data_IF_760403799475
#
_entry.id   IF_760403799475
#
_cell.length_a   1.000
_cell.length_b   1.000
_cell.length_c   1.000
_cell.angle_alpha   90.00
_cell.angle_beta   90.00
_cell.angle_gamma   90.00
#
_symmetry.space_group_name_H-M   'P 1'
#
loop_
_entity.id
_entity.type
_entity.pdbx_description
1 polymer ?
#
# COMPACT_ATOMS: atom_id res chain seq x y z
N UNK A 1 26.17 19.79 5.16
CA UNK A 1 25.06 18.92 4.83
C UNK A 1 25.80 17.24 4.41
N UNK A 2 25.20 16.25 4.94
CA UNK A 2 26.01 14.55 4.71
C UNK A 2 26.02 14.16 2.75
N UNK A 3 26.48 13.52 2.44
CA UNK A 3 26.66 13.13 1.17
C UNK A 3 25.37 12.54 0.85
N UNK A 4 25.21 11.74 1.67
CA UNK A 4 23.94 11.00 1.44
C UNK A 4 22.15 12.37 1.28
N UNK A 5 22.64 13.29 1.31
CA UNK A 5 21.49 14.57 1.72
C UNK A 5 21.33 14.92 0.52
N UNK A 6 22.62 14.91 0.09
CA UNK A 6 23.53 15.94 -1.54
C UNK A 6 22.73 15.41 -2.53
N UNK A 7 23.10 13.86 -2.27
CA UNK A 7 22.47 12.77 -3.12
C UNK A 7 21.24 12.67 -3.84
N UNK A 8 20.41 12.74 -2.08
CA UNK A 8 18.79 12.43 -2.86
C UNK A 8 18.28 14.17 -3.04
N UNK A 9 19.26 15.46 -3.30
CA UNK A 9 18.73 16.37 -3.79
C UNK A 9 19.07 16.22 -5.10
N UNK A 10 20.24 15.75 -5.74
CA UNK A 10 20.36 15.97 -7.28
C UNK A 10 19.99 14.61 -7.98
N UNK A 11 19.83 13.21 -7.45
CA UNK A 11 19.30 12.26 -8.31
C UNK A 11 18.21 12.41 -9.05
N UNK A 12 16.98 13.18 -8.64
CA UNK A 12 15.76 13.12 -9.54
C UNK A 12 16.30 13.62 -10.33
N UNK A 13 17.22 15.11 -10.36
CA UNK A 13 17.44 16.19 -12.00
C UNK A 13 18.09 14.75 -12.71
N UNK A 14 18.59 13.98 -12.22
CA UNK A 14 19.63 12.77 -13.65
C UNK A 14 19.32 11.99 -13.92
N UNK A 15 18.30 11.39 -13.09
CA UNK A 15 17.73 10.08 -13.43
C UNK A 15 16.51 9.81 -14.33
N UNK A 16 15.94 9.21 -15.34
CA UNK A 16 15.34 9.16 -16.04
C UNK A 16 14.39 8.45 -14.97
N UNK A 17 12.81 8.75 -15.21
CA UNK A 17 11.87 8.52 -14.77
C UNK A 17 11.29 6.60 -14.97
N UNK A 18 11.67 6.60 -16.34
CA UNK A 18 11.54 5.02 -17.31
C UNK A 18 12.67 4.26 -17.00
N UNK A 19 12.65 2.42 -16.25
CA UNK A 19 13.39 1.86 -16.47
C UNK A 19 14.36 1.32 -17.07
N UNK A 20 13.69 1.58 -18.56
CA UNK A 20 14.16 1.12 -19.96
C UNK A 20 15.61 1.88 -20.28
N UNK A 21 15.03 2.84 -20.16
CA UNK A 21 16.22 4.03 -20.36
C UNK A 21 17.37 4.23 -19.33
N UNK A 22 17.35 3.02 -18.43
CA UNK A 22 18.53 3.41 -16.81
C UNK A 22 19.87 3.46 -17.22
N UNK A 23 20.36 4.49 -16.51
CA UNK A 23 21.75 5.58 -16.85
C UNK A 23 22.77 3.73 -15.78
N UNK A 24 23.62 4.34 -16.96
CA UNK A 24 24.96 3.23 -16.33
C UNK A 24 25.69 3.70 -15.07
N UNK A 25 26.19 2.63 -13.77
CA UNK A 25 26.42 3.67 -13.06
C UNK A 25 27.72 4.38 -12.65
N UNK A 26 28.76 4.01 -13.86
CA UNK A 26 29.44 4.58 -14.51
C UNK A 26 29.59 6.04 -14.69
N UNK A 27 28.20 5.98 -15.70
CA UNK A 27 27.83 7.39 -16.40
C UNK A 27 27.31 8.57 -14.88
N UNK A 28 26.78 7.66 -14.02
CA UNK A 28 25.86 8.06 -13.06
C UNK A 28 27.06 8.98 -12.10
N UNK A 29 27.84 8.18 -12.56
CA UNK A 29 29.17 9.21 -11.28
C UNK A 29 29.69 10.06 -12.28
N UNK A 30 30.08 10.07 -13.21
CA UNK A 30 30.47 11.17 -13.91
C UNK A 30 29.27 12.90 -14.01
N UNK A 31 27.96 12.19 -14.09
CA UNK A 31 27.16 13.43 -13.85
C UNK A 31 26.81 14.24 -12.15
N UNK A 32 26.94 12.86 -11.89
CA UNK A 32 26.98 13.30 -9.69
C UNK A 32 28.23 14.41 -9.65
N UNK A 33 29.16 13.83 -10.29
CA UNK A 33 31.03 14.59 -10.44
C UNK A 33 30.63 16.51 -10.73
N UNK A 34 30.04 16.16 -12.16
CA UNK A 34 29.79 17.65 -12.44
C UNK A 34 28.68 18.28 -11.83
N UNK A 35 28.21 17.80 -10.87
CA UNK A 35 26.94 18.78 -9.74
C UNK A 35 27.80 18.75 -8.95
N UNK A 36 28.10 18.06 -8.39
CA UNK A 36 28.67 18.55 -6.64
C UNK A 36 29.78 18.81 -7.01
N UNK A 37 31.04 18.38 -7.59
CA UNK A 37 32.44 18.67 -7.75
C UNK A 37 32.66 17.42 -7.25
N UNK A 38 34.29 17.08 -7.56
CA UNK A 38 35.20 16.23 -7.63
C UNK A 38 35.46 16.33 -6.20
N UNK A 39 34.73 16.28 -5.08
CA UNK A 39 35.10 16.00 -3.54
C UNK A 39 35.35 14.39 -2.82
N UNK A 40 34.53 13.61 -3.71
CA UNK A 40 34.21 12.37 -3.56
C UNK A 40 34.51 11.41 -4.71
N UNK A 41 35.47 10.51 -3.93
CA UNK A 41 35.95 9.35 -4.65
C UNK A 41 34.61 8.45 -5.60
N UNK A 42 34.93 7.87 -6.82
CA UNK A 42 34.10 6.99 -7.51
C UNK A 42 33.83 5.81 -7.07
N UNK A 43 34.50 5.28 -6.21
CA UNK A 43 34.17 4.05 -5.24
C UNK A 43 33.25 4.56 -3.87
N UNK A 44 33.47 5.99 -3.13
CA UNK A 44 32.54 6.18 -2.20
C UNK A 44 30.61 6.25 -3.06
N UNK A 45 30.92 7.32 -4.06
CA UNK A 45 29.44 6.96 -4.97
C UNK A 45 28.79 5.71 -5.37
N UNK A 46 29.74 5.41 -5.58
CA UNK A 46 29.27 3.53 -6.37
C UNK A 46 28.72 3.00 -5.35
N UNK A 47 29.17 3.14 -3.79
CA UNK A 47 28.07 2.53 -2.39
C UNK A 47 27.32 3.10 -1.96
N UNK A 48 27.46 4.65 -2.06
CA UNK A 48 25.86 4.96 -1.76
C UNK A 48 24.94 5.26 -2.78
N UNK A 49 25.39 4.98 -4.22
CA UNK A 49 24.30 4.55 -5.11
C UNK A 49 23.61 2.66 -4.82
N UNK A 50 24.56 2.04 -4.35
CA UNK A 50 23.93 0.35 -4.09
C UNK A 50 23.27 0.83 -2.86
N UNK A 51 23.71 1.31 -1.61
CA UNK A 51 22.65 1.53 -0.16
C UNK A 51 21.51 1.95 -0.44
N UNK A 52 21.85 3.34 -1.23
CA UNK A 52 20.10 4.20 -1.80
C UNK A 52 19.53 3.46 -2.39
N UNK A 53 19.72 2.76 -3.48
CA UNK A 53 18.96 1.77 -4.39
C UNK A 53 17.77 0.82 -3.79
N UNK A 54 18.62 -0.04 -2.41
CA UNK A 54 17.59 -0.61 -1.77
C UNK A 54 16.85 -0.14 -0.35
N UNK A 55 17.20 1.40 -0.14
CA UNK A 55 16.65 2.20 0.26
C UNK A 55 15.01 2.49 -0.38
N UNK A 56 13.97 2.53 0.36
CA UNK A 56 12.36 2.47 0.03
C UNK A 56 12.24 3.84 -0.25
N UNK A 57 12.90 5.24 1.26
CA UNK A 57 12.54 6.33 0.52
C UNK A 57 13.38 6.88 -0.38
N UNK A 58 14.33 6.41 -1.13
CA UNK A 58 15.46 7.17 -1.73
C UNK A 58 14.85 7.23 -3.38
N UNK A 59 15.28 8.64 -4.24
CA UNK A 59 14.67 8.23 -5.33
C UNK A 59 15.49 7.68 -6.11
N UNK A 60 16.16 6.93 -6.14
CA UNK A 60 16.90 6.02 -7.12
C UNK A 60 16.65 4.40 -7.20
N UNK A 61 16.75 3.56 -8.20
CA UNK A 61 16.18 2.59 -8.17
C UNK A 61 17.47 1.66 -8.71
N UNK A 62 17.52 0.34 -8.81
CA UNK A 62 18.86 -0.19 -10.29
C UNK A 62 17.33 -1.20 -10.42
N UNK A 63 17.67 -1.53 -11.67
CA UNK A 63 17.55 -2.13 -12.79
C UNK A 63 17.30 -3.81 -12.47
N UNK A 64 15.95 -4.61 -12.31
CA UNK A 64 16.15 -5.78 -11.67
C UNK A 64 16.88 -6.76 -12.66
N UNK A 65 16.46 -6.84 -13.91
CA UNK A 65 17.22 -7.44 -15.11
C UNK A 65 18.41 -7.00 -15.63
N UNK A 66 19.58 -6.23 -15.26
CA UNK A 66 20.37 -5.65 -16.29
C UNK A 66 21.14 -4.88 -15.28
N UNK A 67 21.83 -3.64 -15.99
CA UNK A 67 22.98 -2.57 -15.12
C UNK A 67 22.16 -1.15 -15.27
N UNK A 68 21.74 -0.65 -14.42
CA UNK A 68 21.54 0.53 -14.57
C UNK A 68 20.81 1.12 -13.52
N UNK A 69 20.76 2.41 -13.28
CA UNK A 69 19.98 3.11 -12.20
C UNK A 69 19.02 3.91 -12.44
N UNK A 70 17.80 3.63 -12.49
CA UNK A 70 16.62 4.84 -13.00
C UNK A 70 15.98 5.65 -11.66
N UNK A 71 15.33 6.78 -12.16
CA UNK A 71 14.62 7.03 -10.97
C UNK A 71 13.54 6.75 -10.45
N UNK A 72 13.65 6.42 -8.78
CA UNK A 72 12.47 5.40 -8.63
C UNK A 72 11.38 6.33 -8.69
N UNK A 73 9.87 6.28 -9.48
CA UNK A 73 8.76 7.08 -9.20
C UNK A 73 8.25 7.05 -8.04
N UNK A 74 8.30 8.60 -7.48
CA UNK A 74 7.34 8.33 -5.94
C UNK A 74 5.80 8.37 -6.20
N UNK A 75 6.17 6.86 -6.95
CA UNK A 75 4.24 6.44 -6.80
C UNK A 75 4.80 6.44 -4.90
N UNK A 76 3.99 7.29 -4.49
CA UNK A 76 3.15 7.20 -3.24
C UNK A 76 2.89 5.93 -2.77
N UNK A 77 3.33 5.26 -2.38
CA UNK A 77 3.34 4.17 -1.55
C UNK A 77 2.02 2.55 -2.33
N UNK A 78 2.01 3.01 -3.44
CA UNK A 78 1.79 1.97 -4.38
C UNK A 78 2.36 0.76 -4.61
N UNK A 79 2.88 0.04 -3.86
CA UNK A 79 3.57 -1.66 -3.98
C UNK A 79 3.03 -2.19 -5.51
N UNK A 80 4.19 -3.19 -6.37
CA UNK A 80 3.92 -3.40 -7.60
C UNK A 80 3.04 -4.36 -7.81
N UNK A 81 2.23 -4.43 -8.94
CA UNK A 81 1.87 -5.71 -9.66
C UNK A 81 0.05 -5.50 -9.75
N UNK A 82 -0.47 -4.23 -9.60
CA UNK A 82 -2.21 -4.32 -9.90
C UNK A 82 -2.11 -4.53 -11.57
N UNK A 83 -1.56 -5.34 -12.32
CA UNK A 83 -1.52 -5.51 -13.98
C UNK A 83 -2.58 -6.13 -14.14
N UNK A 84 -3.62 -6.76 -13.50
CA UNK A 84 -5.02 -7.72 -12.94
C UNK A 84 -6.27 -6.67 -12.79
N UNK A 85 -5.92 -5.49 -12.16
CA UNK A 85 -7.12 -4.83 -12.02
C UNK A 85 -7.13 -3.82 -12.75
N UNK A 86 -8.88 -4.40 -14.06
CA UNK A 86 -9.84 -3.66 -14.43
C UNK A 86 -9.03 -2.65 -15.56
N UNK A 87 -9.46 -3.01 -16.54
CA UNK A 87 -9.43 -2.13 -17.63
C UNK A 87 -10.30 -1.28 -17.60
N UNK A 88 -11.22 -1.14 -16.38
CA UNK A 88 -12.61 0.04 -16.14
C UNK A 88 -12.61 1.21 -15.22
N UNK A 89 -11.43 1.68 -14.37
CA UNK A 89 -11.24 2.48 -13.21
C UNK A 89 -10.47 3.45 -13.51
N UNK A 90 -10.90 5.06 -14.16
CA UNK A 90 -10.34 6.08 -13.84
C UNK A 90 -11.10 6.31 -12.88
N UNK A 91 -11.13 6.59 -11.50
CA UNK A 91 -11.64 7.03 -10.51
C UNK A 91 -10.70 7.85 -10.06
N UNK A 92 -10.88 8.67 -8.87
CA UNK A 92 -10.06 9.55 -8.07
C UNK A 92 -9.14 8.91 -7.21
N UNK A 93 -7.72 9.63 -7.29
CA UNK A 93 -6.96 8.47 -6.13
C UNK A 93 -7.92 8.14 -4.39
N UNK A 94 -8.86 8.75 -3.91
CA UNK A 94 -9.53 8.83 -2.75
C UNK A 94 -10.30 7.45 -3.29
N UNK A 95 -10.97 7.19 -4.74
CA UNK A 95 -11.79 6.37 -4.81
C UNK A 95 -10.88 4.43 -4.56
N UNK A 96 -9.70 4.75 -5.14
CA UNK A 96 -9.09 3.34 -4.99
C UNK A 96 -9.04 3.03 -3.46
N UNK A 97 -8.32 4.28 -2.55
CA UNK A 97 -8.45 3.82 -1.51
C UNK A 97 -9.78 2.88 -0.95
N UNK A 98 -11.14 3.35 -1.14
CA UNK A 98 -12.25 3.21 -0.86
C UNK A 98 -12.41 1.90 -1.43
N UNK A 99 -12.21 1.92 -2.59
CA UNK A 99 -12.31 0.36 -3.43
C UNK A 99 -11.63 -0.78 -2.57
N UNK A 100 -10.20 -0.23 -1.87
CA UNK A 100 -9.55 -1.38 -0.94
C UNK A 100 -10.04 -1.30 0.01
N UNK A 101 -10.68 -0.78 0.80
CA UNK A 101 -11.36 -0.85 2.49
C UNK A 101 -12.52 -1.87 1.67
N UNK A 102 -13.35 -1.47 0.73
CA UNK A 102 -14.07 -2.45 0.38
C UNK A 102 -14.58 -3.67 0.53
N UNK A 103 -13.21 -4.04 -0.27
CA UNK A 103 -12.83 -5.60 -0.56
C UNK A 103 -12.38 -5.85 0.53
N UNK A 104 -11.81 -5.36 1.47
CA UNK A 104 -11.19 -6.06 2.59
C UNK A 104 -12.13 -5.96 3.32
N UNK A 105 -13.52 -5.56 3.93
CA UNK A 105 -14.59 -5.57 4.65
C UNK A 105 -15.21 -7.10 3.65
N UNK A 106 -15.47 -6.88 2.69
CA UNK A 106 -15.95 -8.38 1.64
C UNK A 106 -15.04 -9.72 2.33
N UNK A 107 -13.93 -9.73 1.81
CA UNK A 107 -13.21 -10.53 2.48
C UNK A 107 -13.29 -10.55 3.99
N UNK A 108 -13.30 -10.18 4.64
CA UNK A 108 -13.20 -10.30 5.69
C UNK A 108 -14.66 -10.63 6.67
N UNK A 109 -15.92 -10.46 5.70
CA UNK A 109 -17.00 -10.79 6.21
C UNK A 109 -17.07 -12.39 5.42
N UNK A 110 -16.78 -12.53 4.41
CA UNK A 110 -16.55 -14.21 3.76
C UNK A 110 -15.80 -15.23 4.71
N UNK A 111 -14.81 -14.59 5.31
CA UNK A 111 -13.93 -15.36 6.47
C UNK A 111 -14.54 -15.47 7.34
N UNK A 112 -15.25 -14.33 8.12
CA UNK A 112 -16.19 -14.77 9.48
C UNK A 112 -17.44 -15.72 9.02
N UNK A 113 -18.09 -15.50 7.96
CA UNK A 113 -18.96 -17.08 7.80
C UNK A 113 -18.38 -18.10 7.42
N UNK A 114 -17.17 -18.13 7.15
CA UNK A 114 -16.49 -19.71 6.96
C UNK A 114 -16.48 -20.19 8.24
N UNK A 115 -16.01 -19.36 9.57
CA UNK A 115 -15.87 -19.95 10.59
C UNK A 115 -17.03 -19.48 11.71
N UNK A 116 -17.76 -19.51 10.76
CA UNK A 116 -19.68 -19.29 11.69
C UNK A 116 -19.40 -18.10 12.73
N UNK A 117 -19.06 -17.08 12.40
CA UNK A 117 -18.99 -15.49 13.00
C UNK A 117 -19.31 -14.85 12.02
N UNK A 118 -20.47 -14.08 12.72
CA UNK A 118 -20.80 -12.20 11.94
C UNK A 118 -20.53 -11.29 12.59
N UNK A 119 -19.83 -10.76 11.62
CA UNK A 119 -19.25 -9.40 12.30
C UNK A 119 -20.61 -8.18 11.54
N UNK A 120 -20.23 -7.11 12.28
CA UNK A 120 -21.21 -6.28 12.03
C UNK A 120 -20.37 -4.79 11.74
N UNK A 121 -20.52 -4.03 10.67
CA UNK A 121 -20.10 -2.89 10.04
C UNK A 121 -20.91 -1.95 11.37
N UNK A 122 -19.61 -0.86 11.42
CA UNK A 122 -19.89 0.35 12.81
C UNK A 122 -19.23 1.35 12.06
N UNK A 123 -18.24 1.33 10.86
CA UNK A 123 -17.95 2.34 10.34
C UNK A 123 -18.94 2.90 9.04
N UNK A 124 -19.48 3.95 9.05
CA UNK A 124 -21.21 4.52 7.85
C UNK A 124 -22.07 4.47 8.47
N UNK A 125 -22.85 4.37 10.02
CA UNK A 125 -23.90 3.95 10.38
C UNK A 125 -24.80 5.24 9.70
N UNK A 126 -26.32 4.75 9.17
CA UNK A 126 -26.58 5.11 8.51
C UNK A 126 -27.75 5.92 7.37
N UNK A 127 -26.86 4.90 6.25
CA UNK A 127 -26.47 4.90 5.24
C UNK A 127 -25.88 5.67 4.47
N UNK A 128 -24.54 6.43 4.98
CA UNK A 128 -23.44 7.09 5.08
C UNK A 128 -22.22 6.20 4.44
N UNK A 129 -21.75 6.39 3.33
CA UNK A 129 -20.25 5.62 2.86
C UNK A 129 -19.40 5.48 4.26
N UNK A 130 -18.80 4.19 3.79
CA UNK A 130 -17.78 4.66 4.92
C UNK A 130 -16.85 5.48 4.68
N UNK A 131 -16.24 5.58 6.19
CA UNK A 131 -15.09 6.61 6.21
C UNK A 131 -13.64 6.02 6.31
N UNK A 132 -12.52 6.66 5.51
CA UNK A 132 -11.37 6.01 5.25
C UNK A 132 -10.45 6.59 6.54
N UNK A 133 -10.72 7.54 7.05
CA UNK A 133 -9.87 8.26 7.90
C UNK A 133 -10.09 7.52 9.42
N UNK A 134 -10.83 6.66 9.93
CA UNK A 134 -11.06 6.15 10.89
C UNK A 134 -11.17 6.53 12.14
N UNK A 135 -12.12 6.46 13.06
CA UNK A 135 -12.76 7.45 14.18
C UNK A 135 -11.94 6.19 15.13
N UNK A 136 -10.79 6.12 15.75
CA UNK A 136 -10.27 5.52 16.89
C UNK A 136 -10.89 5.00 17.91
N UNK A 137 -11.87 6.01 18.56
CA UNK A 137 -13.11 5.57 19.00
C UNK A 137 -14.20 4.47 18.75
N UNK A 138 -14.10 4.43 17.47
CA UNK A 138 -15.14 3.06 17.23
C UNK A 138 -14.51 2.70 16.36
N UNK A 139 -14.63 1.09 16.45
CA UNK A 139 -13.68 0.05 15.47
C UNK A 139 -14.73 0.24 14.58
N UNK A 140 -13.96 -0.13 12.95
CA UNK A 140 -14.73 -0.51 11.88
C UNK A 140 -15.67 -1.59 11.84
N UNK A 141 -15.29 -2.69 12.39
CA UNK A 141 -16.04 -3.34 12.44
C UNK A 141 -15.62 -4.69 14.07
N UNK A 142 -17.08 -4.90 14.33
CA UNK A 142 -17.20 -6.14 15.33
C UNK A 142 -17.70 -7.64 14.97
N UNK A 143 -17.09 -8.03 15.09
CA UNK A 143 -17.16 -9.45 15.39
C UNK A 143 -17.67 -10.24 16.71
N UNK A 144 -18.89 -11.01 16.85
CA UNK A 144 -19.18 -11.30 17.75
C UNK A 144 -19.11 -12.58 17.45
N UNK A 145 -18.75 -13.35 19.01
CA UNK A 145 -18.70 -14.57 18.43
C UNK A 145 -19.67 -15.40 19.78
N UNK A 146 -20.83 -15.97 19.21
CA UNK A 146 -22.17 -16.44 19.91
C UNK A 146 -22.37 -17.84 19.82
N UNK A 147 -22.53 -18.38 21.27
CA UNK A 147 -23.14 -19.74 20.91
C UNK A 147 -24.66 -20.45 20.09
N UNK A 148 -24.22 -20.72 18.86
CA UNK A 148 -25.08 -20.87 18.15
C UNK A 148 -25.85 -22.34 18.15
N UNK A 149 -27.24 -22.59 18.25
CA UNK A 149 -28.01 -23.21 19.27
C UNK A 149 -27.93 -24.58 17.85
N UNK A 150 -27.33 -25.63 18.47
CA UNK A 150 -27.40 -26.76 17.61
C UNK A 150 -28.47 -27.78 17.85
N UNK A 151 -28.89 -27.31 18.24
CA UNK A 151 -30.08 -28.36 18.49
C UNK A 151 -31.19 -28.32 17.23
N UNK A 152 -31.28 -27.29 16.02
CA UNK A 152 -32.33 -27.25 15.62
C UNK A 152 -31.52 -28.41 14.14
N UNK A 153 -32.38 -29.05 13.55
CA UNK A 153 -32.14 -30.23 12.53
C UNK A 153 -32.03 -29.58 11.63
N UNK A 154 -32.74 -27.75 11.36
CA UNK A 154 -31.94 -26.93 10.15
C UNK A 154 -30.96 -26.45 9.34
N UNK A 155 -29.80 -26.77 10.42
CA UNK A 155 -28.84 -26.22 10.40
C UNK A 155 -27.96 -24.74 11.56
N UNK A 156 -26.88 -24.15 11.38
CA UNK A 156 -26.78 -23.62 12.62
C UNK A 156 -27.65 -22.10 12.59
N UNK A 157 -28.82 -22.00 13.31
CA UNK A 157 -29.65 -20.68 13.45
C UNK A 157 -29.26 -19.79 14.49
N UNK A 158 -29.61 -18.21 14.65
CA UNK A 158 -29.58 -17.09 15.34
C UNK A 158 -30.53 -17.39 16.51
N UNK A 159 -30.24 -17.65 17.46
CA UNK A 159 -30.91 -16.93 18.87
C UNK A 159 -31.57 -15.70 18.40
N UNK A 160 -32.54 -15.99 18.88
CA UNK A 160 -33.40 -14.37 19.15
C UNK A 160 -32.84 -13.62 19.55
N UNK A 161 -32.21 -13.52 20.55
CA UNK A 161 -31.07 -12.27 20.99
C UNK A 161 -30.30 -11.76 19.84
N UNK A 162 -29.65 -12.68 19.24
CA UNK A 162 -29.10 -12.38 17.46
C UNK A 162 -29.83 -11.38 16.68
N UNK A 163 -31.19 -12.17 16.51
CA UNK A 163 -32.00 -11.21 15.09
C UNK A 163 -32.44 -10.03 16.13
N UNK A 164 -32.16 -10.50 17.62
CA UNK A 164 -32.74 -8.98 17.83
C UNK A 164 -31.45 -7.41 17.41
N UNK A 165 -30.45 -8.00 17.96
CA UNK A 165 -29.14 -7.76 18.20
C UNK A 165 -28.56 -6.99 16.59
N UNK A 166 -29.18 -7.88 15.69
CA UNK A 166 -28.96 -7.67 14.27
C UNK A 166 -29.55 -6.58 13.55
N UNK A 167 -30.83 -6.53 14.57
CA UNK A 167 -31.84 -5.27 14.01
C UNK A 167 -31.52 -3.90 14.44
N UNK A 168 -30.75 -4.15 15.51
CA UNK A 168 -30.49 -2.82 16.38
C UNK A 168 -29.12 -2.11 15.77
N UNK A 169 -28.22 -3.01 15.20
CA UNK A 169 -27.03 -2.66 14.65
C UNK A 169 -27.45 -2.39 13.14
N UNK A 170 -28.47 -2.69 12.65
CA UNK A 170 -28.54 -2.14 11.03
C UNK A 170 -29.29 -1.47 11.11
#
# INVERSE_FOLDING_TARGET
MNLREQLRQVLPDLLPTEPDDAVKGTELIRLVRLRLGDDYSDATLRYHFSILSYDPSSPIAKVDQGQGYYQRSKQNGNAPDQSRLGFFEQGAPADFQRLRFERVVAIFERLCLLRSRYPFVLNGRDQQRPRIDGDWEVPDLVCAEWELDTNSEDGPRFDNAMMDLRRHLG
#
